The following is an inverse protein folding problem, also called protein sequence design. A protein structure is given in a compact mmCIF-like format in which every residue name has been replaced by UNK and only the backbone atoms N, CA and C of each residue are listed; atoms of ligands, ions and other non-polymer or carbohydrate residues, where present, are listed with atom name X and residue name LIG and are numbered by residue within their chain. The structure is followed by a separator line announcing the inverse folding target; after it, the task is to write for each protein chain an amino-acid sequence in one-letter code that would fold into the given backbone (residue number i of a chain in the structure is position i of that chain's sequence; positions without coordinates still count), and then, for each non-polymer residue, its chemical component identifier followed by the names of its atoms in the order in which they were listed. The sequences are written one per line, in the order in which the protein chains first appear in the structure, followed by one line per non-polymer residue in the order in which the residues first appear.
data_IF_490601751373
#
_entry.id   IF_490601751373
#
_cell.length_a   1.000
_cell.length_b   1.000
_cell.length_c   1.000
_cell.angle_alpha   90.00
_cell.angle_beta   90.00
_cell.angle_gamma   90.00
#
_symmetry.space_group_name_H-M   'P 1'
#
loop_
_entity.id
_entity.type
_entity.pdbx_description
1 polymer ?
#
# COMPACT_ATOMS: atom_id res chain seq x y z
N UNK A 1 11.07 0.32 9.96
CA UNK A 1 9.96 0.52 9.53
C UNK A 1 10.28 -0.77 8.41
N UNK A 2 9.70 -2.16 8.44
CA UNK A 2 10.39 -2.79 7.57
C UNK A 2 9.26 -2.59 6.14
N UNK A 3 9.87 -2.46 5.05
CA UNK A 3 9.18 -2.55 3.69
C UNK A 3 9.43 -3.45 2.70
N UNK A 4 8.13 -3.27 1.95
CA UNK A 4 9.01 -4.13 0.13
C UNK A 4 8.50 -3.06 -0.44
N UNK A 5 9.71 -3.37 -1.84
CA UNK A 5 8.95 -2.05 -3.02
C UNK A 5 8.72 -3.36 -3.73
N UNK A 6 7.74 -3.19 -4.90
CA UNK A 6 7.10 -3.48 -5.53
C UNK A 6 6.64 -2.63 -7.13
N UNK A 7 6.50 -3.22 -7.68
CA UNK A 7 5.98 -2.69 -9.20
C UNK A 7 5.25 -3.23 -10.18
N UNK A 8 3.98 -2.68 -10.31
CA UNK A 8 3.19 -3.41 -11.49
C UNK A 8 3.25 -2.49 -12.72
N UNK A 9 3.24 -2.81 -13.70
CA UNK A 9 3.47 -2.29 -15.25
C UNK A 9 4.17 -0.82 -15.41
N UNK A 10 5.12 -0.79 -14.35
CA UNK A 10 6.33 0.58 -14.46
C UNK A 10 5.68 1.31 -13.36
N UNK A 11 4.48 1.48 -12.77
CA UNK A 11 4.67 2.56 -11.05
C UNK A 11 4.68 1.55 -9.61
N UNK A 12 5.78 1.75 -9.17
CA UNK A 12 6.25 1.66 -8.21
C UNK A 12 6.04 2.70 -6.47
N UNK A 13 5.86 1.73 -5.84
CA UNK A 13 5.30 1.97 -3.93
C UNK A 13 6.11 1.28 -3.23
N UNK A 14 6.34 1.98 -2.59
CA UNK A 14 7.09 1.06 -1.24
C UNK A 14 5.63 0.68 -1.03
N UNK A 15 5.22 -0.29 0.05
CA UNK A 15 4.40 -1.62 0.87
C UNK A 15 4.98 -1.47 2.48
N UNK A 16 4.00 -1.17 3.03
CA UNK A 16 4.46 -1.66 4.14
C UNK A 16 3.19 -2.22 5.29
N UNK A 17 3.12 -3.82 5.57
CA UNK A 17 2.34 -4.38 6.58
C UNK A 17 1.78 -3.12 7.42
N UNK A 18 0.95 -2.92 8.02
CA UNK A 18 0.33 -2.06 9.24
C UNK A 18 -1.33 -3.33 9.66
N UNK A 19 -1.11 -4.04 9.53
CA UNK A 19 -2.34 -4.81 9.96
C UNK A 19 -1.82 -4.90 11.36
N UNK A 20 -0.74 -4.65 12.25
CA UNK A 20 -0.46 -4.93 13.35
C UNK A 20 0.41 -3.48 14.27
N UNK A 21 1.21 -2.98 13.42
CA UNK A 21 1.91 -1.61 13.24
C UNK A 21 1.25 -0.75 12.69
N UNK A 22 1.19 0.46 13.78
CA UNK A 22 0.46 1.52 12.90
C UNK A 22 1.61 2.63 12.99
N UNK A 23 2.06 3.48 11.64
CA UNK A 23 2.70 4.36 11.39
C UNK A 23 2.12 5.52 11.44
N UNK A 24 3.02 6.51 11.83
CA UNK A 24 2.50 8.05 12.33
C UNK A 24 3.20 8.97 11.32
N UNK A 25 2.31 10.26 11.03
CA UNK A 25 3.13 11.06 10.39
C UNK A 25 2.77 10.42 8.50
N UNK A 26 1.87 10.26 8.19
CA UNK A 26 1.93 9.14 7.26
C UNK A 26 2.20 10.11 5.64
N UNK A 27 1.90 11.21 5.65
CA UNK A 27 2.25 11.77 4.70
C UNK A 27 3.54 12.54 4.62
N UNK A 28 4.07 12.63 5.56
CA UNK A 28 5.49 13.21 6.09
C UNK A 28 6.58 11.47 5.51
N UNK A 29 6.43 10.54 5.93
CA UNK A 29 6.75 9.15 5.64
C UNK A 29 6.69 8.97 3.93
N UNK A 30 5.46 9.40 3.29
CA UNK A 30 5.35 9.45 2.33
C UNK A 30 6.43 10.04 1.05
N UNK A 31 6.21 11.07 1.78
CA UNK A 31 7.48 12.31 0.98
C UNK A 31 8.62 11.89 1.14
N UNK A 32 8.99 11.26 2.31
CA UNK A 32 10.51 10.83 2.47
C UNK A 32 11.16 9.94 2.14
N UNK A 33 9.87 8.94 2.00
CA UNK A 33 10.37 7.40 1.77
C UNK A 33 10.38 7.18 -0.31
N UNK A 34 9.59 8.65 -0.67
CA UNK A 34 9.51 8.30 -1.82
C UNK A 34 10.60 9.41 -2.59
N UNK A 35 11.02 10.26 -2.11
CA UNK A 35 12.25 10.63 -2.84
C UNK A 35 12.89 10.08 -3.29
N UNK A 36 13.42 10.06 -4.25
CA UNK A 36 13.84 9.35 -5.53
C UNK A 36 15.88 9.37 -4.71
N UNK A 37 15.91 10.83 -4.47
CA UNK A 37 17.79 11.06 -4.62
C UNK A 37 18.09 10.74 -2.63
N UNK A 38 16.79 10.91 -2.04
CA UNK A 38 17.65 11.00 -0.35
C UNK A 38 16.75 9.79 0.23
N UNK A 39 15.48 9.30 -0.33
CA UNK A 39 14.95 8.18 0.07
C UNK A 39 14.79 6.66 -0.62
N UNK A 40 13.58 6.20 -0.64
CA UNK A 40 14.10 4.61 -1.77
C UNK A 40 13.38 4.55 -3.03
N UNK A 41 12.83 5.98 -2.90
CA UNK A 41 12.03 6.64 -4.54
C UNK A 41 11.34 5.38 -4.47
N UNK A 42 10.03 6.08 -5.06
CA UNK A 42 8.71 5.60 -5.36
C UNK A 42 8.15 6.32 -6.47
N UNK A 43 6.88 6.01 -6.86
CA UNK A 43 5.59 7.13 -7.09
C UNK A 43 4.73 7.51 -6.04
N UNK A 44 4.87 6.45 -4.16
CA UNK A 44 4.47 6.68 -3.58
C UNK A 44 4.63 5.81 -2.05
N UNK A 45 3.95 5.72 -0.95
CA UNK A 45 3.75 4.94 -0.31
C UNK A 45 2.33 3.98 -0.08
N UNK A 46 2.04 2.90 -0.27
CA UNK A 46 1.21 2.10 0.46
C UNK A 46 1.29 1.24 1.62
N UNK A 47 -0.01 1.50 2.46
CA UNK A 47 -0.31 0.97 3.83
C UNK A 47 -1.38 -0.42 3.68
N UNK A 48 -0.91 -1.38 3.93
CA UNK A 48 -2.03 -2.23 4.19
C UNK A 48 -2.11 -2.63 5.59
N UNK A 49 -3.41 -2.62 5.47
CA UNK A 49 -4.16 -2.33 6.70
C UNK A 49 -5.47 -3.43 6.80
N UNK A 50 -6.11 -3.72 8.41
CA UNK A 50 -7.10 -4.51 8.30
C UNK A 50 -8.29 -4.13 8.20
N UNK A 51 -9.43 -3.98 7.50
CA UNK A 51 -10.16 -3.46 7.23
C UNK A 51 -11.90 -3.99 8.03
N UNK A 52 -12.85 -3.18 8.45
CA UNK A 52 -13.54 -3.83 9.44
C UNK A 52 -15.08 -4.24 8.06
N UNK A 53 -14.58 -4.13 6.53
CA UNK A 53 -15.70 -4.63 5.75
C UNK A 53 -15.13 -5.12 4.59
N UNK A 54 -13.77 -5.01 4.50
CA UNK A 54 -13.23 -6.41 3.46
C UNK A 54 -12.07 -7.01 4.11
N UNK A 55 -11.57 -7.97 3.14
CA UNK A 55 -10.41 -8.49 3.82
C UNK A 55 -8.99 -7.84 4.30
N UNK A 56 -8.79 -6.61 3.26
CA UNK A 56 -7.68 -5.79 3.90
C UNK A 56 -7.93 -3.94 3.44
N UNK A 57 -7.57 -3.44 3.85
CA UNK A 57 -7.40 -2.23 3.23
C UNK A 57 -5.87 -1.51 2.73
N UNK A 58 -6.68 -0.77 1.71
CA UNK A 58 -5.07 0.13 0.70
C UNK A 58 -5.27 1.42 1.38
N UNK A 59 -4.23 1.47 2.06
CA UNK A 59 -3.76 2.93 2.37
C UNK A 59 -3.10 4.23 1.66
N UNK A 60 -3.45 4.61 0.96
CA UNK A 60 -2.13 5.05 -0.82
C UNK A 60 -2.29 6.17 -0.39
N UNK A 61 -0.90 6.77 -0.61
CA UNK A 61 -0.26 8.46 -0.46
C UNK A 61 0.36 8.16 -1.70
N UNK A 62 0.54 9.45 -2.40
CA UNK A 62 1.32 9.74 -3.65
C UNK A 62 2.97 10.12 -2.77
N UNK A 63 3.64 10.45 -3.89
CA UNK A 63 5.11 10.85 -3.58
C UNK A 63 5.06 12.28 -2.69
N UNK A 64 4.17 12.76 -2.92
CA UNK A 64 4.05 14.36 -2.54
C UNK A 64 3.21 14.57 -0.54
N UNK A 65 2.91 13.13 -0.59
CA UNK A 65 2.18 12.87 0.95
C UNK A 65 0.61 12.96 0.69
N UNK A 66 0.15 13.28 0.08
CA UNK A 66 -1.27 13.67 -0.89
C UNK A 66 -1.76 12.42 -0.47
N UNK A 67 -3.29 11.76 0.04
CA UNK A 67 -3.84 10.39 -0.03
C UNK A 67 -4.37 10.45 -1.32
N UNK A 68 -4.34 9.41 -2.12
CA UNK A 68 -5.33 8.74 -3.17
C UNK A 68 -6.22 8.05 -2.63
N UNK A 69 -7.13 8.13 -4.36
CA UNK A 69 -8.47 7.33 -3.99
C UNK A 69 -7.82 5.88 -3.96
N UNK A 70 -7.04 5.50 -5.39
CA UNK A 70 -6.99 4.25 -5.76
C UNK A 70 -5.98 4.41 -7.16
N UNK A 71 -4.89 3.39 -6.77
CA UNK A 71 -4.44 3.15 -8.24
C UNK A 71 -4.49 1.19 -8.37
N UNK A 72 -4.90 0.96 -10.03
CA UNK A 72 -5.30 -0.27 -9.95
C UNK A 72 -3.75 -0.84 -10.55
N UNK A 73 -2.73 -0.09 -10.56
CA UNK A 73 -1.59 -1.64 -10.49
C UNK A 73 -1.19 -1.65 -8.87
N UNK A 74 -1.16 -0.52 -8.02
CA UNK A 74 -1.05 -0.52 -6.98
C UNK A 74 -1.65 -1.93 -5.86
N UNK A 75 -3.55 -1.76 -6.46
CA UNK A 75 -3.71 -3.03 -5.70
C UNK A 75 -3.66 -4.80 -6.25
N UNK A 76 -3.02 -4.11 -7.60
CA UNK A 76 -1.97 -5.60 -7.61
C UNK A 76 -1.30 -6.26 -6.97
N UNK A 77 -0.39 -5.28 -6.53
CA UNK A 77 0.90 -5.85 -5.86
C UNK A 77 0.19 -6.23 -4.34
N UNK A 78 -0.67 -4.90 -3.75
CA UNK A 78 -1.31 -5.52 -2.40
C UNK A 78 -2.19 -6.89 -2.34
N UNK A 79 -2.70 -7.34 -3.08
CA UNK A 79 -3.08 -8.92 -3.34
C UNK A 79 -1.89 -9.91 -3.33
N UNK A 80 -1.04 -9.67 -3.90
CA UNK A 80 0.44 -10.63 -4.20
C UNK A 80 1.18 -10.74 -2.86
N UNK A 81 1.34 -9.10 -2.02
CA UNK A 81 1.73 -9.05 -0.74
C UNK A 81 1.06 -9.53 0.05
N UNK A 82 -0.21 -9.95 0.47
CA UNK A 82 -0.78 -10.44 1.63
C UNK A 82 -1.14 -11.83 1.23
N UNK A 83 -1.11 -12.52 0.18
CA UNK A 83 -1.42 -13.85 0.16
C UNK A 83 0.56 -14.48 -0.29
N UNK A 84 1.51 -13.46 -0.55
CA UNK A 84 2.70 -14.19 -0.14
C UNK A 84 3.42 -14.31 1.23
N UNK A 85 3.02 -13.23 1.52
CA UNK A 85 3.24 -13.02 3.32
C UNK A 85 2.40 -13.86 4.17
N UNK A 86 1.41 -14.57 3.52
CA UNK A 86 0.81 -15.46 4.59
C UNK A 86 -0.16 -15.09 5.34
N UNK A 87 -0.73 -13.53 5.04
CA UNK A 87 -2.12 -12.85 5.81
C UNK A 87 -3.14 -13.05 5.55
N UNK A 88 -2.79 -14.09 4.58
CA UNK A 88 -4.62 -14.70 3.81
C UNK A 88 -4.20 -15.77 3.10
N UNK A 89 -5.11 -16.87 3.24
CA UNK A 89 -5.08 -18.23 2.22
C UNK A 89 -5.97 -17.82 0.67
N UNK A 90 -7.08 -16.74 0.91
CA UNK A 90 -8.21 -16.87 0.26
C UNK A 90 -7.39 -16.34 -1.52
N UNK A 91 -7.84 -16.61 -2.39
CA UNK A 91 -7.72 -16.52 -3.33
C UNK A 91 -8.43 -15.70 -4.01
N UNK A 92 -9.46 -14.99 -3.58
CA UNK A 92 -10.14 -13.65 -3.92
C UNK A 92 -10.30 -13.23 -2.59
N UNK A 93 -10.45 -11.94 -3.03
CA UNK A 93 -10.14 -11.11 -1.83
C UNK A 93 -11.17 -9.73 -2.15
N UNK A 94 -11.27 -9.08 -1.11
CA UNK A 94 -12.50 -7.73 -1.08
C UNK A 94 -11.54 -6.94 -0.44
N UNK A 95 -10.44 -5.62 -1.22
CA UNK A 95 -9.65 -5.26 -0.93
C UNK A 95 -10.52 -3.67 -0.93
N UNK A 96 -10.74 -2.86 -0.09
CA UNK A 96 -11.01 -1.75 0.33
C UNK A 96 -10.50 -0.51 -0.05
N UNK A 97 -10.67 0.32 -0.43
CA UNK A 97 -9.61 1.48 -1.27
C UNK A 97 -10.64 2.56 -0.70
N UNK A 98 -10.23 4.21 -0.94
CA UNK A 98 -11.01 5.45 -0.94
C UNK A 98 -11.75 5.79 -1.72
N UNK A 99 -11.91 4.94 -3.26
CA UNK A 99 -12.63 4.81 -4.21
C UNK A 99 -13.66 3.42 -4.02
N UNK A 100 -13.83 2.71 -2.82
CA UNK A 100 -14.63 1.76 -2.19
C UNK A 100 -13.48 0.80 -2.37
N UNK A 101 -15.05 -0.48 -2.00
CA UNK A 101 -14.03 -2.24 -2.13
C UNK A 101 -14.17 -2.68 -3.45
N UNK A 102 -13.11 -3.49 -3.96
CA UNK A 102 -12.38 -3.84 -5.02
C UNK A 102 -12.50 -5.67 -4.86
N UNK A 103 -12.88 -6.48 -5.91
CA UNK A 103 -12.64 -7.59 -5.74
C UNK A 103 -11.73 -8.26 -6.53
#
# INVERSE_FOLDING_TARGET
MKFTKMQGCGNDYVYVDCTKDVIDNIPETARRVSDRHFGIGSDGLILIRTSKQADFMMDMYNYDGSRAQMCGNGIRCVAKYVYDNKLTDKKHLQIETLSGIRD
#
